data_IF_572251935950
#
_entry.id   IF_572251935950
#
_cell.length_a   1.000
_cell.length_b   1.000
_cell.length_c   1.000
_cell.angle_alpha   90.00
_cell.angle_beta   90.00
_cell.angle_gamma   90.00
#
_symmetry.space_group_name_H-M   'P 1'
#
loop_
_entity.id
_entity.type
_entity.pdbx_description
1 polymer ?
#
# COMPACT_ATOMS: atom_id res chain seq x y z
N UNK A 1 -24.99 -22.20 8.07
CA UNK A 1 -24.07 -21.53 8.18
C UNK A 1 -23.94 -20.22 7.81
N UNK A 2 -22.87 -19.63 8.74
CA UNK A 2 -22.37 -18.10 8.25
C UNK A 2 -21.33 -18.30 7.08
N UNK A 3 -21.67 -17.77 6.09
CA UNK A 3 -20.65 -17.37 4.68
C UNK A 3 -19.18 -16.49 5.19
N UNK A 4 -18.27 -17.37 5.32
CA UNK A 4 -16.84 -16.24 5.67
C UNK A 4 -16.80 -15.41 4.30
N UNK A 5 -16.89 -14.04 5.18
CA UNK A 5 -16.57 -12.84 4.08
C UNK A 5 -15.01 -12.26 4.42
N UNK A 6 -14.38 -12.24 5.41
CA UNK A 6 -12.75 -11.81 5.57
C UNK A 6 -12.11 -12.98 6.00
N UNK A 7 -10.90 -13.03 5.20
CA UNK A 7 -10.07 -13.53 5.17
C UNK A 7 -8.49 -12.93 5.10
N UNK A 8 -7.86 -13.30 6.51
CA UNK A 8 -6.91 -12.52 6.28
C UNK A 8 -5.39 -13.87 6.85
N UNK A 9 -4.57 -13.68 6.48
CA UNK A 9 -3.65 -15.26 6.80
C UNK A 9 -2.15 -14.24 6.61
N UNK A 10 -1.41 -14.80 7.46
CA UNK A 10 -0.10 -13.50 7.57
C UNK A 10 1.20 -15.08 8.48
N UNK A 11 2.59 -15.09 7.08
CA UNK A 11 2.86 -15.84 7.59
C UNK A 11 2.25 -17.79 7.58
N UNK A 12 1.35 -17.91 6.80
CA UNK A 12 1.25 -19.02 6.72
C UNK A 12 1.75 -20.10 5.75
N UNK A 13 1.78 -21.00 5.57
CA UNK A 13 2.83 -21.73 4.13
C UNK A 13 1.55 -22.59 3.72
N UNK A 14 1.47 -22.42 2.02
CA UNK A 14 0.60 -23.00 1.20
C UNK A 14 1.41 -24.02 0.73
N UNK A 15 2.65 -24.29 0.53
CA UNK A 15 3.76 -25.01 0.00
C UNK A 15 3.26 -26.78 -0.37
N UNK A 16 2.38 -27.05 0.70
CA UNK A 16 1.57 -28.13 0.59
C UNK A 16 0.09 -28.06 0.76
N UNK A 17 -0.29 -27.37 0.51
CA UNK A 17 -1.71 -27.02 -0.11
C UNK A 17 -1.97 -27.55 -1.04
N UNK A 18 -2.75 -28.46 -0.81
CA UNK A 18 -3.63 -29.40 -1.94
C UNK A 18 -4.56 -28.81 -2.80
N UNK A 19 -5.11 -28.87 -3.95
CA UNK A 19 -5.97 -28.30 -5.16
C UNK A 19 -7.35 -27.74 -4.49
N UNK A 20 -7.64 -28.55 -3.07
CA UNK A 20 -8.90 -28.42 -2.37
C UNK A 20 -9.08 -27.10 -1.72
N UNK A 21 -7.90 -26.47 -1.33
CA UNK A 21 -7.81 -25.27 -0.35
C UNK A 21 -8.34 -24.14 -1.16
N UNK A 22 -8.53 -23.51 -2.18
CA UNK A 22 -9.72 -22.60 -2.69
C UNK A 22 -10.58 -22.49 -2.40
N UNK A 23 -10.91 -23.94 -2.30
CA UNK A 23 -12.74 -24.21 -2.21
C UNK A 23 -13.01 -24.26 -0.66
N UNK A 24 -11.74 -24.35 0.54
CA UNK A 24 -12.04 -24.07 1.52
C UNK A 24 -12.23 -22.65 1.80
N UNK A 25 -12.34 -21.11 0.79
CA UNK A 25 -12.28 -20.24 1.42
C UNK A 25 -13.73 -19.66 0.88
N UNK A 26 -14.64 -20.40 0.70
CA UNK A 26 -15.98 -20.05 0.04
C UNK A 26 -15.99 -18.78 -0.68
N UNK A 27 -15.06 -18.72 -1.53
CA UNK A 27 -14.23 -17.89 -2.34
C UNK A 27 -15.59 -16.55 -3.28
N UNK A 28 -16.78 -17.44 -3.60
CA UNK A 28 -17.92 -16.53 -4.05
C UNK A 28 -18.63 -15.56 -3.25
N UNK A 29 -18.26 -15.38 -1.61
CA UNK A 29 -19.07 -14.85 -0.57
C UNK A 29 -18.13 -13.51 -0.21
N UNK A 30 -16.36 -14.40 -0.49
CA UNK A 30 -15.71 -13.47 0.32
C UNK A 30 -15.40 -12.22 -0.40
N UNK A 31 -15.64 -10.90 0.59
CA UNK A 31 -15.12 -9.61 0.07
C UNK A 31 -13.91 -9.18 0.33
N UNK A 32 -12.89 -9.99 1.44
CA UNK A 32 -11.66 -9.14 2.03
C UNK A 32 -10.92 -10.41 1.65
N UNK A 33 -9.65 -10.09 0.99
CA UNK A 33 -8.61 -11.08 0.89
C UNK A 33 -7.11 -10.55 1.61
N UNK A 34 -6.47 -10.91 2.79
CA UNK A 34 -5.38 -10.53 2.84
C UNK A 34 -4.19 -11.68 3.22
N UNK A 35 -3.35 -11.26 1.99
CA UNK A 35 -2.36 -12.33 2.36
C UNK A 35 -0.86 -12.27 2.89
N UNK A 36 -0.34 -11.80 3.67
CA UNK A 36 0.65 -11.57 3.55
C UNK A 36 2.20 -12.23 4.56
N UNK A 37 3.03 -12.20 3.54
CA UNK A 37 4.36 -13.27 3.73
C UNK A 37 3.77 -15.01 3.53
N UNK A 38 2.95 -15.09 2.74
CA UNK A 38 2.14 -16.36 2.84
C UNK A 38 3.08 -17.00 1.88
N UNK A 39 4.11 -18.31 2.20
CA UNK A 39 4.39 -19.01 1.38
C UNK A 39 3.47 -19.69 0.95
N UNK A 40 4.08 -19.97 -0.95
CA UNK A 40 3.38 -20.58 -1.82
C UNK A 40 2.12 -20.04 -2.37
N UNK A 41 1.44 -18.51 -1.87
CA UNK A 41 0.28 -17.39 -1.93
C UNK A 41 0.04 -17.75 -3.00
N UNK A 42 1.33 -17.69 -4.28
CA UNK A 42 1.15 -17.89 -5.51
C UNK A 42 -0.10 -18.66 -6.58
N UNK A 43 0.26 -20.02 -5.86
CA UNK A 43 0.04 -21.23 -6.12
C UNK A 43 -1.59 -20.93 -6.13
N UNK A 44 -1.64 -20.60 -4.76
CA UNK A 44 -2.94 -20.29 -4.57
C UNK A 44 -4.16 -19.00 -5.40
N UNK A 45 -2.93 -18.20 -5.43
CA UNK A 45 -3.58 -17.18 -6.65
C UNK A 45 -4.13 -17.60 -8.31
N UNK A 46 -3.26 -18.49 -8.17
CA UNK A 46 -3.32 -19.37 -9.46
C UNK A 46 -4.75 -20.14 -9.98
N UNK A 47 -4.45 -20.70 -8.37
CA UNK A 47 -6.44 -21.94 -8.58
C UNK A 47 -7.13 -20.94 -8.37
N UNK A 48 -6.70 -20.02 -7.60
CA UNK A 48 -8.48 -19.32 -7.22
C UNK A 48 -8.97 -18.28 -8.45
N UNK A 49 -7.63 -17.84 -9.42
CA UNK A 49 -8.11 -17.42 -10.80
C UNK A 49 -9.03 -17.57 -11.96
N UNK A 50 -8.73 -19.10 -11.83
CA UNK A 50 -9.32 -20.31 -12.63
C UNK A 50 -10.70 -20.73 -12.11
N UNK A 51 -11.42 -20.76 -11.04
CA UNK A 51 -12.36 -20.77 -10.34
C UNK A 51 -13.85 -19.69 -10.92
N UNK A 52 -12.85 -18.84 -11.15
CA UNK A 52 -14.14 -17.43 -11.40
C UNK A 52 -15.47 -17.02 -9.98
N UNK A 53 -14.76 -17.16 -9.42
CA UNK A 53 -15.66 -17.23 -7.87
C UNK A 53 -15.37 -15.75 -7.18
N UNK A 54 -14.12 -15.17 -7.47
CA UNK A 54 -14.25 -13.99 -6.65
C UNK A 54 -15.38 -12.86 -6.91
N UNK A 55 -16.44 -12.90 -7.61
CA UNK A 55 -16.83 -12.09 -8.00
C UNK A 55 -17.45 -10.69 -6.67
N UNK A 56 -17.18 -10.99 -5.91
CA UNK A 56 -17.70 -10.46 -4.93
C UNK A 56 -16.46 -9.46 -3.69
N UNK A 57 -15.50 -10.11 -4.19
CA UNK A 57 -13.99 -9.34 -4.00
C UNK A 57 -13.62 -7.91 -3.38
N UNK A 58 -13.95 -7.10 -2.63
CA UNK A 58 -14.13 -5.78 -2.42
C UNK A 58 -12.75 -5.30 -2.42
N UNK A 59 -11.89 -5.92 -1.14
CA UNK A 59 -10.58 -5.82 -0.84
C UNK A 59 -9.62 -6.84 -1.23
N UNK A 60 -8.57 -6.86 -1.69
CA UNK A 60 -7.19 -7.57 -1.64
C UNK A 60 -6.12 -7.01 -1.57
N UNK A 61 -5.22 -7.74 -0.50
CA UNK A 61 -3.76 -7.21 0.12
C UNK A 61 -2.97 -8.42 -0.14
N UNK A 62 -1.77 -8.31 -0.50
CA UNK A 62 -0.74 -9.13 -1.00
C UNK A 62 0.80 -8.34 -0.78
N UNK A 63 0.87 -9.86 0.01
CA UNK A 63 2.72 -9.07 0.75
C UNK A 63 3.86 -10.11 0.37
N UNK A 64 4.81 -9.98 -1.05
CA UNK A 64 5.82 -11.43 -1.12
C UNK A 64 6.52 -10.83 -0.44
N UNK A 65 6.95 -11.51 -0.13
CA UNK A 65 8.95 -11.43 0.26
C UNK A 65 9.81 -12.19 -0.84
N UNK A 66 9.25 -13.43 -1.03
CA UNK A 66 10.01 -14.02 -1.92
C UNK A 66 9.19 -14.11 -3.26
N UNK A 67 9.36 -14.05 -4.71
CA UNK A 67 8.89 -13.92 -6.03
C UNK A 67 10.27 -13.99 -7.45
N UNK A 68 9.97 -14.64 -8.06
CA UNK A 68 10.53 -14.80 -9.85
C UNK A 68 9.44 -14.08 -10.13
N UNK A 69 10.38 -13.42 -11.60
CA UNK A 69 9.61 -12.26 -12.28
C UNK A 69 8.58 -12.37 -13.18
N UNK A 70 8.56 -13.49 -13.90
CA UNK A 70 7.96 -13.55 -14.70
C UNK A 70 6.31 -14.08 -14.58
N UNK A 71 6.47 -15.28 -13.83
CA UNK A 71 5.24 -16.04 -13.57
C UNK A 71 4.24 -15.47 -12.33
N UNK A 72 5.39 -14.27 -11.35
CA UNK A 72 4.20 -14.31 -10.24
C UNK A 72 3.28 -12.77 -10.98
N UNK A 73 4.32 -12.31 -11.71
CA UNK A 73 3.06 -10.82 -12.38
C UNK A 73 2.18 -11.34 -13.18
N UNK A 74 2.21 -11.75 -13.82
CA UNK A 74 0.81 -13.10 -14.43
C UNK A 74 -0.27 -13.56 -13.72
N UNK A 75 0.40 -14.37 -12.71
CA UNK A 75 -0.62 -14.85 -11.79
C UNK A 75 -1.52 -13.68 -10.68
N UNK A 76 -0.68 -12.70 -10.31
CA UNK A 76 -1.49 -11.27 -9.66
C UNK A 76 -2.19 -10.88 -10.96
N UNK A 77 -2.11 -10.59 -11.93
CA UNK A 77 -2.84 -10.06 -13.29
C UNK A 77 -4.01 -10.67 -13.44
N UNK A 78 -4.11 -11.72 -13.49
CA UNK A 78 -4.94 -13.00 -13.82
C UNK A 78 -5.86 -12.91 -12.52
N UNK A 79 -5.30 -12.76 -11.13
CA UNK A 79 -6.33 -13.34 -10.20
C UNK A 79 -7.13 -11.45 -9.93
N UNK A 80 -6.49 -10.44 -10.34
CA UNK A 80 -6.95 -8.94 -10.28
C UNK A 80 -8.22 -9.31 -11.20
N UNK A 81 -8.29 -9.51 -12.43
CA UNK A 81 -9.33 -9.55 -13.56
C UNK A 81 -9.81 -10.68 -12.85
N UNK A 82 -9.85 -11.62 -11.90
CA UNK A 82 -11.14 -12.22 -11.39
C UNK A 82 -12.10 -11.85 -11.03
N UNK A 83 -11.81 -10.62 -10.04
CA UNK A 83 -12.27 -10.01 -9.35
C UNK A 83 -13.19 -8.56 -9.58
N UNK A 84 -14.30 -8.62 -10.58
CA UNK A 84 -14.73 -7.31 -10.91
C UNK A 84 -14.90 -5.84 -9.88
N UNK A 85 -15.46 -6.40 -8.84
CA UNK A 85 -15.92 -5.64 -7.62
C UNK A 85 -14.95 -4.93 -6.84
N UNK A 86 -13.79 -5.32 -7.37
CA UNK A 86 -12.51 -4.95 -6.63
C UNK A 86 -12.29 -3.38 -6.19
N UNK A 87 -12.54 -3.06 -4.80
CA UNK A 87 -12.34 -1.59 -4.83
C UNK A 87 -11.14 -1.14 -3.88
N UNK A 88 -10.45 -1.72 -3.59
CA UNK A 88 -9.11 -1.60 -2.88
C UNK A 88 -7.54 -2.47 -2.69
N UNK A 89 -7.07 -1.90 -3.83
CA UNK A 89 -5.41 -3.33 -3.82
C UNK A 89 -4.76 -2.59 -2.80
N UNK A 90 -3.75 -3.64 -2.45
CA UNK A 90 -2.89 -3.30 -1.66
C UNK A 90 -1.86 -4.02 -1.91
N UNK A 91 -0.87 -3.42 -2.53
CA UNK A 91 0.17 -4.53 -3.06
C UNK A 91 1.52 -4.12 -2.33
N UNK A 92 2.40 -4.97 -1.93
CA UNK A 92 3.80 -4.92 -1.58
C UNK A 92 5.06 -6.01 -2.12
N UNK A 93 5.62 -6.09 -3.02
CA UNK A 93 6.36 -6.67 -4.14
C UNK A 93 7.56 -6.05 -3.66
N UNK A 94 8.59 -7.34 -3.98
CA UNK A 94 10.01 -7.32 -4.00
C UNK A 94 10.38 -7.49 -5.39
N UNK A 95 11.38 -6.65 -6.14
CA UNK A 95 11.43 -6.74 -7.31
C UNK A 95 11.90 -8.26 -7.68
N UNK A 96 12.23 -9.43 -8.85
CA UNK A 96 11.54 -8.43 -9.85
C UNK A 96 10.39 -8.71 -10.38
N UNK A 97 9.80 -7.57 -10.86
CA UNK A 97 8.17 -7.26 -11.08
C UNK A 97 8.14 -7.03 -12.47
N UNK A 98 7.24 -6.87 -13.45
CA UNK A 98 6.68 -6.84 -14.52
C UNK A 98 5.77 -5.11 -14.11
N UNK A 99 6.27 -4.21 -13.86
CA UNK A 99 5.43 -3.10 -13.48
C UNK A 99 4.14 -2.60 -14.17
N UNK A 100 4.85 -2.32 -15.81
CA UNK A 100 4.14 -2.11 -16.78
C UNK A 100 2.33 -2.52 -17.33
N UNK A 101 3.09 -4.26 -17.09
CA UNK A 101 2.24 -5.20 -17.02
C UNK A 101 1.06 -5.11 -16.12
N UNK A 102 1.56 -4.71 -15.00
CA UNK A 102 0.51 -4.63 -13.51
C UNK A 102 -0.02 -3.48 -13.78
N UNK A 103 0.35 -2.41 -13.93
CA UNK A 103 -0.15 -1.37 -13.90
C UNK A 103 -1.60 -1.15 -14.85
N UNK A 104 -0.76 -1.46 -16.17
CA UNK A 104 -2.00 -2.01 -17.19
C UNK A 104 -3.21 -2.65 -16.62
N UNK A 105 -3.48 -3.99 -16.06
CA UNK A 105 -3.98 -4.73 -15.40
C UNK A 105 -4.71 -3.42 -14.45
N UNK A 106 -4.33 -2.93 -13.64
CA UNK A 106 -5.23 -1.89 -12.40
C UNK A 106 -5.79 -0.77 -12.99
N UNK A 107 -5.31 -0.38 -14.21
CA UNK A 107 -6.03 0.71 -14.80
C UNK A 107 -7.32 -0.17 -15.17
N UNK A 108 -7.48 -1.34 -15.93
CA UNK A 108 -8.45 -2.10 -16.59
C UNK A 108 -9.83 -2.17 -15.20
N UNK A 109 -9.26 -2.19 -13.86
CA UNK A 109 -9.88 -2.31 -12.64
C UNK A 109 -10.95 -1.23 -12.82
N UNK A 110 -12.17 -1.36 -13.15
CA UNK A 110 -13.36 -0.04 -13.25
C UNK A 110 -13.65 0.26 -12.06
N UNK A 111 -13.88 -0.92 -11.13
CA UNK A 111 -14.82 -0.50 -9.64
C UNK A 111 -12.92 -0.13 -8.75
N UNK A 112 -12.28 -0.02 -8.76
CA UNK A 112 -11.20 0.39 -8.13
C UNK A 112 -10.95 1.81 -7.33
N UNK A 113 -11.42 2.16 -6.19
CA UNK A 113 -11.32 3.69 -5.64
C UNK A 113 -10.23 3.56 -5.15
N UNK A 114 -9.30 2.57 -4.08
CA UNK A 114 -8.08 2.83 -3.44
C UNK A 114 -7.19 2.21 -3.63
N UNK A 115 -5.71 2.44 -4.34
CA UNK A 115 -4.58 1.89 -4.54
C UNK A 115 -3.35 1.86 -3.84
N UNK A 116 -2.41 0.86 -3.22
CA UNK A 116 -1.43 1.09 -2.31
C UNK A 116 -0.82 -0.02 -3.04
N UNK A 117 0.63 0.76 -3.13
CA UNK A 117 1.66 0.25 -3.84
C UNK A 117 3.09 0.68 -3.30
N UNK A 118 3.64 -0.27 -2.08
CA UNK A 118 4.70 -0.76 -1.77
C UNK A 118 6.01 -1.16 -2.43
N UNK A 119 6.73 -0.78 -2.12
CA UNK A 119 8.01 -1.86 -2.77
C UNK A 119 8.74 -2.39 -1.73
N UNK A 120 9.17 -3.38 -1.50
CA UNK A 120 10.19 -4.13 -0.61
C UNK A 120 11.41 -4.16 -1.43
N UNK A 121 12.50 -3.04 -0.31
CA UNK A 121 12.98 -3.30 -0.38
C UNK A 121 14.27 -4.15 -0.13
N UNK A 122 15.52 -4.47 -0.57
CA UNK A 122 16.18 -5.29 -0.63
C UNK A 122 16.85 -5.80 0.65
N UNK A 123 16.47 -6.63 1.79
CA UNK A 123 16.66 -6.85 3.07
C UNK A 123 18.38 -6.49 3.62
N UNK A 124 19.01 -6.43 2.51
CA UNK A 124 20.95 -5.83 2.43
C UNK A 124 20.92 -4.62 3.05
N UNK A 125 19.87 -4.03 2.68
CA UNK A 125 20.06 -2.25 3.23
C UNK A 125 19.42 -2.20 4.43
N UNK A 126 19.23 -3.07 5.30
CA UNK A 126 18.29 -2.54 6.59
C UNK A 126 17.86 -1.41 7.07
N UNK A 127 18.65 -0.50 6.96
CA UNK A 127 18.62 0.74 7.84
C UNK A 127 18.23 1.84 7.08
N UNK A 128 17.19 2.06 6.31
CA UNK A 128 15.84 2.60 6.44
C UNK A 128 14.77 2.22 5.11
N UNK A 129 14.44 1.51 5.03
CA UNK A 129 13.32 1.37 4.36
C UNK A 129 13.56 0.94 2.94
N UNK A 130 14.55 0.65 1.90
CA UNK A 130 14.71 0.07 0.58
C UNK A 130 15.17 1.48 -0.30
N UNK A 131 15.30 0.93 -1.19
CA UNK A 131 15.84 1.76 -2.78
C UNK A 131 13.65 2.47 -2.82
N UNK A 132 13.47 3.83 -2.91
CA UNK A 132 12.40 4.40 -3.16
C UNK A 132 11.57 3.33 -3.90
N UNK A 133 10.34 3.14 -3.91
CA UNK A 133 9.93 2.56 -5.65
C UNK A 133 9.82 3.48 -6.24
N UNK A 134 10.72 3.17 -7.39
CA UNK A 134 11.20 3.70 -8.68
C UNK A 134 9.20 3.74 -9.14
N UNK A 135 8.78 5.12 -9.28
CA UNK A 135 7.60 5.53 -10.41
C UNK A 135 7.75 4.30 -11.58
N UNK A 136 6.19 3.87 -11.30
CA UNK A 136 6.45 3.16 -12.45
C UNK A 136 5.64 3.26 -14.06
N UNK A 137 6.39 3.15 -14.95
CA UNK A 137 5.72 3.56 -16.36
C UNK A 137 4.22 3.36 -16.41
N UNK A 138 3.48 4.34 -17.22
CA UNK A 138 1.82 4.60 -16.94
C UNK A 138 0.84 4.60 -15.47
N UNK A 139 1.92 4.36 -14.27
CA UNK A 139 1.43 4.78 -13.03
C UNK A 139 0.71 6.62 -13.36
N UNK A 140 1.37 7.19 -13.82
CA UNK A 140 0.32 8.98 -13.75
C UNK A 140 -1.04 8.84 -14.53
N UNK A 141 -0.71 7.88 -15.71
CA UNK A 141 -2.21 7.55 -16.52
C UNK A 141 -2.90 6.98 -15.41
N UNK A 142 -2.71 6.10 -14.55
CA UNK A 142 -3.57 4.73 -13.83
C UNK A 142 -4.23 6.54 -12.31
N UNK A 143 -3.22 7.57 -12.53
CA UNK A 143 -3.96 8.53 -11.25
C UNK A 143 -4.71 9.45 -11.99
N UNK A 144 -4.34 9.94 -13.33
CA UNK A 144 -5.37 10.68 -13.92
C UNK A 144 -6.76 9.96 -14.36
N UNK A 145 -6.57 9.03 -14.50
CA UNK A 145 -7.97 8.29 -15.48
C UNK A 145 -8.39 8.16 -14.43
N UNK A 146 -8.26 7.38 -13.37
CA UNK A 146 -8.79 6.98 -12.29
C UNK A 146 -9.59 7.63 -11.22
N UNK A 147 -9.40 8.78 -11.08
CA UNK A 147 -9.69 9.77 -10.06
C UNK A 147 -9.75 9.01 -8.70
N UNK A 148 -8.70 7.94 -8.00
CA UNK A 148 -8.63 7.09 -6.90
C UNK A 148 -9.45 8.48 -5.39
N UNK A 149 -9.97 7.78 -5.04
CA UNK A 149 -10.24 8.14 -3.54
C UNK A 149 -8.92 8.65 -2.55
N UNK A 150 -8.11 7.33 -2.42
CA UNK A 150 -7.27 7.68 -1.72
C UNK A 150 -5.78 6.39 -2.78
N UNK A 151 -4.77 6.98 -2.00
CA UNK A 151 -3.08 6.79 -2.83
C UNK A 151 -2.22 6.26 -1.66
N UNK A 152 -1.72 5.26 -2.20
CA UNK A 152 -0.51 5.16 -0.98
C UNK A 152 0.65 4.31 -1.60
N UNK A 153 2.08 5.17 -1.52
CA UNK A 153 2.74 4.62 -1.90
C UNK A 153 4.35 5.03 -0.84
N UNK A 154 5.59 4.10 -0.96
CA UNK A 154 6.55 4.47 -0.63
C UNK A 154 7.72 4.62 -1.13
N UNK A 155 7.65 5.76 -2.26
CA UNK A 155 8.12 6.70 -2.60
C UNK A 155 8.75 7.90 -1.81
N UNK A 156 9.95 7.96 -1.88
CA UNK A 156 10.16 9.44 -1.06
C UNK A 156 9.65 10.37 -1.45
N UNK A 157 8.98 11.44 -0.47
CA UNK A 157 8.46 12.62 -0.65
C UNK A 157 9.25 13.31 -1.68
N UNK A 158 10.32 13.46 -1.78
CA UNK A 158 11.37 14.22 -2.90
C UNK A 158 10.86 14.12 -4.24
N UNK A 159 11.42 12.31 -4.04
CA UNK A 159 10.87 12.05 -5.72
C UNK A 159 9.52 11.72 -6.08
N UNK A 160 8.48 11.62 -5.44
CA UNK A 160 7.19 11.87 -5.09
C UNK A 160 6.90 12.99 -5.86
N UNK A 161 7.28 14.37 -5.56
CA UNK A 161 6.71 15.87 -5.93
C UNK A 161 7.65 15.60 -7.37
N UNK A 162 8.91 15.41 -7.54
CA UNK A 162 9.32 15.31 -8.97
C UNK A 162 8.28 14.98 -10.22
N UNK A 163 7.99 13.53 -9.92
CA UNK A 163 7.12 12.75 -10.62
C UNK A 163 5.48 13.67 -10.29
N UNK A 164 5.18 13.90 -9.56
CA UNK A 164 3.71 14.23 -9.76
C UNK A 164 3.21 16.17 -10.55
N UNK A 165 4.82 16.99 -10.07
CA UNK A 165 5.03 18.18 -11.08
C UNK A 165 5.01 18.00 -12.33
N UNK A 166 5.69 16.93 -13.08
CA UNK A 166 6.07 16.52 -14.44
C UNK A 166 4.41 16.01 -14.87
N UNK A 167 3.20 15.89 -14.52
CA UNK A 167 2.63 15.96 -15.26
C UNK A 167 1.88 16.99 -15.64
N UNK A 168 1.05 16.56 -16.45
CA UNK A 168 0.17 17.59 -17.60
C UNK A 168 -1.03 17.91 -16.87
N UNK A 169 -1.37 16.90 -15.72
CA UNK A 169 -2.77 17.10 -15.23
C UNK A 169 -3.06 16.44 -14.24
N UNK A 170 -2.72 17.45 -12.55
CA UNK A 170 -2.62 16.31 -11.63
C UNK A 170 -3.74 15.41 -11.27
N UNK A 171 -3.42 14.65 -10.36
CA UNK A 171 -4.02 13.09 -10.07
C UNK A 171 -5.47 14.11 -8.96
N UNK A 172 -6.45 13.54 -9.52
CA UNK A 172 -7.74 13.56 -7.96
C UNK A 172 -7.10 12.32 -7.17
N UNK A 173 -6.64 13.33 -5.90
CA UNK A 173 -7.62 11.81 -4.67
C UNK A 173 -7.44 12.70 -3.63
N UNK A 174 -8.35 12.10 -2.10
CA UNK A 174 -8.99 12.64 -1.43
C UNK A 174 -7.71 12.18 0.23
N UNK A 175 -7.01 11.16 0.03
CA UNK A 175 -5.97 10.92 1.20
C UNK A 175 -4.93 10.18 -0.01
N UNK A 176 -3.84 10.90 0.82
CA UNK A 176 -2.18 10.40 0.13
C UNK A 176 -1.51 9.92 1.24
N UNK A 177 -1.31 8.67 1.03
CA UNK A 177 -0.63 7.86 2.09
C UNK A 177 0.94 8.02 1.09
N UNK A 178 2.08 8.48 2.12
CA UNK A 178 3.74 8.38 1.85
C UNK A 178 4.00 7.13 2.85
N UNK A 179 4.40 6.21 2.79
CA UNK A 179 5.24 4.62 3.57
C UNK A 179 6.51 5.68 4.23
N UNK A 180 6.55 5.57 5.61
CA UNK A 180 7.75 5.20 6.10
C UNK A 180 7.49 4.12 6.94
N UNK A 181 8.65 3.12 6.86
CA UNK A 181 8.88 1.90 7.86
C UNK A 181 8.97 2.64 9.19
N UNK A 182 8.23 1.62 10.50
CA UNK A 182 8.95 2.18 11.79
C UNK A 182 10.01 2.80 12.58
N UNK A 183 11.33 1.38 12.11
CA UNK A 183 12.18 1.66 12.26
C UNK A 183 12.96 2.79 11.59
N UNK A 184 13.32 3.07 10.31
CA UNK A 184 13.55 4.24 9.25
C UNK A 184 13.04 5.21 10.46
N UNK A 185 11.56 5.58 10.52
CA UNK A 185 11.39 6.97 11.24
C UNK A 185 12.28 7.29 12.57
N UNK A 186 12.07 6.13 13.25
CA UNK A 186 12.70 6.01 14.72
C UNK A 186 14.51 6.44 14.30
N UNK A 187 15.03 5.85 13.25
CA UNK A 187 16.30 6.57 12.91
C UNK A 187 16.71 7.58 12.52
N UNK A 188 15.71 7.77 12.17
CA UNK A 188 15.51 9.64 11.27
C UNK A 188 15.58 10.91 12.66
N UNK A 189 14.71 10.27 13.76
CA UNK A 189 14.14 10.99 14.77
C UNK A 189 15.49 10.80 15.07
N UNK A 190 16.19 9.71 16.50
CA UNK A 190 16.95 9.51 16.99
C UNK A 190 18.43 9.40 16.71
N UNK A 191 18.46 9.56 15.84
CA UNK A 191 20.22 8.88 15.18
C UNK A 191 20.87 10.36 14.59
N UNK A 192 20.29 10.86 13.81
CA UNK A 192 20.74 12.16 13.12
C UNK A 192 21.45 11.42 12.09
N UNK A 193 20.91 9.87 11.40
CA UNK A 193 21.18 9.11 10.39
C UNK A 193 20.62 9.32 8.91
N UNK A 194 20.83 10.84 8.36
CA UNK A 194 20.04 11.07 7.45
C UNK A 194 20.72 10.07 6.12
N UNK A 195 19.51 9.10 5.68
CA UNK A 195 19.56 8.87 4.34
C UNK A 195 19.14 9.87 3.10
N UNK A 196 20.51 9.88 2.15
CA UNK A 196 20.37 10.47 1.59
C UNK A 196 18.88 10.70 0.72
N UNK A 197 18.52 9.59 0.36
CA UNK A 197 16.67 9.75 0.08
C UNK A 197 15.90 9.95 0.81
N UNK A 198 16.18 10.24 2.26
CA UNK A 198 15.21 10.48 3.31
C UNK A 198 15.64 11.90 4.21
N UNK A 199 15.01 13.02 4.07
CA UNK A 199 15.48 14.02 4.87
C UNK A 199 14.09 14.15 4.99
N UNK A 200 14.14 14.77 6.83
CA UNK A 200 13.35 15.05 7.59
C UNK A 200 12.33 16.25 7.30
N UNK A 201 13.12 17.02 6.53
CA UNK A 201 12.14 18.51 5.79
C UNK A 201 11.19 18.06 4.84
N UNK A 202 11.58 16.86 4.38
CA UNK A 202 11.36 16.57 2.69
C UNK A 202 10.17 16.82 2.35
N UNK A 203 9.18 15.52 4.04
CA UNK A 203 7.60 15.76 3.82
C UNK A 203 6.90 16.98 4.27
N UNK A 204 7.81 18.10 5.04
CA UNK A 204 7.49 19.28 5.06
C UNK A 204 7.66 20.14 3.29
N UNK A 205 8.26 20.01 2.93
CA UNK A 205 8.38 20.98 1.77
C UNK A 205 7.19 19.89 0.37
N UNK A 206 7.00 19.12 0.83
CA UNK A 206 6.34 18.23 -0.17
C UNK A 206 4.97 18.71 0.30
N UNK A 207 4.09 18.67 1.66
CA UNK A 207 3.46 18.99 2.14
C UNK A 207 2.58 20.52 1.46
N UNK A 208 3.43 21.45 1.87
CA UNK A 208 3.36 22.81 1.39
C UNK A 208 3.05 22.65 -0.50
N UNK A 209 4.18 22.18 -0.79
CA UNK A 209 3.50 22.22 -2.57
C UNK A 209 2.28 21.21 -2.63
N UNK A 210 2.23 20.36 -1.60
CA UNK A 210 0.76 19.42 -2.14
C UNK A 210 -0.15 19.95 -2.18
N UNK A 211 -0.57 20.79 -0.74
CA UNK A 211 -1.79 22.04 -0.88
C UNK A 211 -1.31 23.02 -1.34
N UNK A 212 -1.05 23.66 -1.84
CA UNK A 212 -0.12 24.64 -2.62
C UNK A 212 -1.71 24.81 -4.09
N UNK A 213 -1.49 25.94 -4.56
CA UNK A 213 -2.37 26.11 -5.62
C UNK A 213 -1.72 25.21 -6.74
N UNK A 214 -0.91 24.53 -6.86
CA UNK A 214 0.20 24.00 -8.21
C UNK A 214 0.24 22.39 -7.82
N UNK A 215 -0.12 22.48 -6.21
CA UNK A 215 0.00 20.66 -6.03
C UNK A 215 -0.99 20.14 -6.62
N UNK A 216 -1.60 19.36 -5.41
CA UNK A 216 -3.32 18.48 -5.27
C UNK A 216 -4.13 19.07 -4.85
N UNK A 217 -5.29 19.25 -6.28
CA UNK A 217 -6.56 19.76 -5.99
C UNK A 217 -7.25 19.15 -5.07
N UNK A 218 -7.44 18.00 -4.76
CA UNK A 218 -8.91 17.71 -4.34
C UNK A 218 -8.11 16.66 -2.93
N UNK A 219 -6.85 17.44 -2.59
CA UNK A 219 -6.30 16.63 -1.63
C UNK A 219 -6.37 17.12 -0.41
N UNK A 220 -7.15 16.62 0.69
CA UNK A 220 -7.63 16.63 1.75
C UNK A 220 -6.85 15.92 3.15
N UNK A 221 -6.41 15.06 2.79
CA UNK A 221 -5.27 14.69 4.20
C UNK A 221 -4.32 13.82 3.57
N UNK A 222 -3.38 14.26 4.07
CA UNK A 222 -1.53 13.82 3.74
C UNK A 222 -1.27 12.96 4.87
N UNK A 223 -1.30 11.49 5.05
CA UNK A 223 -0.75 10.82 5.70
C UNK A 223 0.98 10.45 5.48
N UNK A 224 1.50 10.41 6.33
CA UNK A 224 3.27 9.94 6.40
C UNK A 224 3.32 9.37 7.85
N UNK A 225 3.99 8.22 7.32
CA UNK A 225 4.66 7.12 8.16
C UNK A 225 3.71 5.99 8.29
N UNK A 226 3.91 5.03 9.75
CA UNK A 226 3.87 3.60 9.59
C UNK A 226 2.59 3.28 10.65
N UNK A 227 1.60 3.19 9.88
CA UNK A 227 0.44 2.70 10.51
C UNK A 227 0.02 1.50 10.98
N UNK A 228 0.66 0.94 10.44
CA UNK A 228 0.60 -0.80 10.57
C UNK A 228 0.72 -0.69 11.77
N UNK A 229 0.65 -1.79 12.46
CA UNK A 229 1.12 -2.28 13.59
C UNK A 229 0.11 -1.53 14.77
N UNK A 230 -1.00 -1.10 15.47
CA UNK A 230 -1.98 -0.57 16.24
C UNK A 230 -1.45 0.21 16.96
N UNK A 231 -0.95 1.29 16.24
CA UNK A 231 -0.50 2.10 16.41
C UNK A 231 0.80 2.29 17.62
N UNK A 232 1.63 1.12 17.13
CA UNK A 232 3.23 1.29 17.48
C UNK A 232 4.49 2.09 17.48
N UNK A 233 3.96 2.82 16.21
CA UNK A 233 4.67 3.64 15.70
C UNK A 233 3.68 5.08 15.63
N UNK A 234 3.05 5.24 16.40
CA UNK A 234 2.00 6.49 16.04
C UNK A 234 2.54 7.92 16.76
N UNK A 235 3.20 7.81 17.12
CA UNK A 235 4.31 9.16 17.84
C UNK A 235 4.79 9.63 16.31
N UNK A 236 5.58 8.57 15.58
CA UNK A 236 5.97 9.29 14.60
C UNK A 236 5.01 9.12 13.26
N UNK A 237 4.05 9.12 13.66
CA UNK A 237 3.12 9.25 12.12
C UNK A 237 2.66 10.96 12.22
N UNK A 238 2.92 11.36 10.90
CA UNK A 238 2.18 13.19 10.96
C UNK A 238 1.22 12.66 9.49
N UNK A 239 -0.10 13.34 10.55
CA UNK A 239 -1.15 13.76 9.69
C UNK A 239 -1.52 15.42 9.22
N UNK A 240 -1.13 15.83 7.83
CA UNK A 240 -1.49 16.64 7.36
C UNK A 240 -2.83 17.28 6.65
N UNK A 241 -3.29 18.68 6.66
CA UNK A 241 -4.40 19.08 5.60
C UNK A 241 -4.47 20.22 5.86
N UNK A 242 -5.14 20.97 4.59
CA UNK A 242 -4.82 21.94 4.14
C UNK A 242 -5.62 23.06 5.20
N UNK A 243 -4.95 24.31 5.03
CA UNK A 243 -5.22 25.58 5.93
C UNK A 243 -5.22 26.87 5.10
N UNK A 244 -5.50 28.03 5.72
CA UNK A 244 -5.51 29.23 4.82
C UNK A 244 -4.49 29.63 4.44
N UNK A 245 -3.05 29.56 4.93
CA UNK A 245 -1.87 29.64 4.14
C UNK A 245 -1.02 28.55 3.46
N UNK A 246 -1.51 27.98 3.45
CA UNK A 246 -1.00 26.47 3.16
C UNK A 246 -1.20 25.09 3.67
N UNK A 247 -0.45 24.66 4.55
CA UNK A 247 -0.93 23.26 5.60
C UNK A 247 -0.78 23.98 6.98
N UNK A 248 -1.18 22.42 7.46
CA UNK A 248 -1.19 22.50 9.21
C UNK A 248 -0.93 20.49 9.05
N UNK A 249 -0.78 20.56 10.51
CA UNK A 249 -1.41 19.25 11.02
C UNK A 249 -2.59 18.92 11.46
N UNK A 250 -2.57 17.81 11.57
CA UNK A 250 -4.77 17.85 11.87
C UNK A 250 -4.29 18.27 12.93
N UNK A 251 -5.54 18.07 13.35
CA UNK A 251 -5.95 18.58 15.06
C UNK A 251 -7.16 17.58 15.14
N UNK A 252 -7.06 16.97 16.65
CA UNK A 252 -8.29 15.93 17.32
C UNK A 252 -9.03 16.66 17.09
N UNK A 253 -9.99 17.69 17.22
CA UNK A 253 -11.03 18.04 16.66
C UNK A 253 -11.69 18.38 15.38
N UNK A 254 -11.22 17.82 14.34
CA UNK A 254 -11.73 17.79 13.07
C UNK A 254 -12.53 16.46 12.60
N UNK A 255 -13.35 16.20 13.02
CA UNK A 255 -14.25 15.22 13.20
C UNK A 255 -14.25 14.79 11.52
N UNK A 256 -14.72 15.44 10.55
CA UNK A 256 -15.02 15.26 9.47
C UNK A 256 -13.48 14.66 8.82
N UNK A 257 -12.41 14.96 9.02
CA UNK A 257 -11.01 14.27 8.68
C UNK A 257 -10.80 13.42 8.98
N UNK A 258 -10.98 12.72 10.63
CA UNK A 258 -10.58 11.72 11.42
C UNK A 258 -11.79 10.71 10.81
N UNK A 259 -12.98 10.79 10.54
CA UNK A 259 -13.49 10.12 9.96
C UNK A 259 -12.99 9.22 8.43
N UNK A 260 -12.28 10.17 7.94
CA UNK A 260 -12.05 10.01 6.80
C UNK A 260 -10.62 9.27 6.57
N UNK A 261 -10.11 9.03 7.50
CA UNK A 261 -8.85 8.62 8.39
C UNK A 261 -9.40 7.11 8.53
N UNK A 262 -10.34 7.06 9.74
CA UNK A 262 -10.46 5.87 10.00
C UNK A 262 -11.59 5.16 9.25
N UNK A 263 -12.53 5.62 8.24
CA UNK A 263 -12.84 5.17 7.24
C UNK A 263 -11.74 4.29 5.97
N UNK A 264 -10.47 4.92 5.78
CA UNK A 264 -9.41 4.18 5.44
C UNK A 264 -8.43 3.53 5.69
N UNK A 265 -7.88 3.13 7.38
CA UNK A 265 -7.34 2.59 8.21
C UNK A 265 -7.31 1.34 7.92
N UNK A 266 -7.68 0.38 7.40
CA UNK A 266 -7.70 -0.77 6.18
C UNK A 266 -6.29 -0.67 5.47
N UNK A 267 -6.37 0.24 4.65
CA UNK A 267 -5.35 1.05 3.38
C UNK A 267 -4.48 1.77 4.12
N UNK A 268 -4.73 2.29 4.92
CA UNK A 268 -3.37 2.85 5.65
C UNK A 268 -2.00 1.73 6.31
N UNK A 269 -2.70 1.08 7.35
CA UNK A 269 -2.47 -0.14 7.53
C UNK A 269 -1.60 -1.24 6.95
N UNK A 270 -2.27 -1.32 5.55
CA UNK A 270 -1.87 -2.46 4.53
C UNK A 270 -0.70 -2.25 4.41
N UNK A 271 -0.54 -3.89 4.28
CA UNK A 271 0.95 -4.36 3.78
C UNK A 271 2.33 -4.01 5.21
N UNK A 272 2.20 -4.92 5.89
CA UNK A 272 3.14 -4.59 7.25
C UNK A 272 4.61 -4.76 6.86
N UNK A 273 5.20 -4.25 7.10
CA UNK A 273 6.89 -4.68 7.06
C UNK A 273 7.47 -5.73 8.00
N UNK A 274 7.42 -5.17 8.93
CA UNK A 274 7.34 -6.32 10.20
C UNK A 274 6.07 -7.01 10.73
N UNK A 275 6.18 -8.07 10.88
CA UNK A 275 4.82 -9.04 11.10
C UNK A 275 5.08 -8.83 12.45
N UNK A 276 4.08 -8.72 13.76
CA UNK A 276 3.77 -8.30 14.79
C UNK A 276 4.41 -10.02 16.13
N UNK A 277 3.96 -10.94 14.89
CA UNK A 277 4.57 -12.60 15.19
C UNK A 277 6.08 -12.58 15.83
N UNK A 278 6.64 -11.60 14.70
CA UNK A 278 8.49 -11.99 14.76
C UNK A 278 8.74 -11.13 16.49
N UNK A 279 8.60 -12.03 17.62
CA UNK A 279 9.04 -11.73 18.94
C UNK A 279 10.23 -11.62 18.42
N UNK A 280 10.77 -10.13 19.19
CA UNK A 280 11.83 -9.45 18.76
C UNK A 280 13.20 -10.59 19.37
N UNK A 281 14.05 -10.65 18.67
CA UNK A 281 15.20 -11.45 18.38
C UNK A 281 16.23 -11.53 20.02
N UNK A 282 15.89 -10.14 20.51
CA UNK A 282 15.78 -9.88 21.81
C UNK A 282 15.40 -10.20 23.14
N UNK A 283 14.22 -11.01 23.35
CA UNK A 283 13.78 -11.80 24.45
C UNK A 283 14.30 -13.27 24.34
N UNK A 284 15.57 -13.65 24.11
CA UNK A 284 16.56 -14.50 24.37
C UNK A 284 17.76 -14.52 24.51
N UNK A 285 18.20 -13.55 25.36
CA UNK A 285 19.71 -13.39 25.55
C UNK A 285 19.12 -12.64 27.22
#
# INVERSE_FOLDING_TARGET
>A
MQSLEYLDLSAISFEHADAEVPFLFNAENLRTLKLRKCLGSLNLLELASSSGKWTELKYFELVLTNSGPTTTTKIICNFIHSAPKLETLCLMLREPINRETLISTIRRCSSLKRLVMHSLADERNPVLGGEGMPWPSGLEHLLQDKQLACFGTSTPPRELVNQLQGLQARPSCKLLHIRATGPAMVNMYRSNICDPLYHPLDIYEFAEWAFSAEGLPDLTVLAWGEFSHEGHFSEHNSLFCRSKTGYRRLNASEISLWDLINDNMDMLAACPYTDTNVLSRTDFL
#
